data_IF_587831483178
#
_entry.id   IF_587831483178
#
_cell.length_a   1.000
_cell.length_b   1.000
_cell.length_c   1.000
_cell.angle_alpha   90.00
_cell.angle_beta   90.00
_cell.angle_gamma   90.00
#
_symmetry.space_group_name_H-M   'P 1'
#
loop_
_entity.id
_entity.type
_entity.pdbx_description
1 polymer ?
#
# COMPACT_ATOMS: atom_id res chain seq x y z
N UNK A 1 -8.63 -23.65 12.74
CA UNK A 1 -8.55 -22.65 11.75
C UNK A 1 -9.22 -23.58 11.23
N UNK A 2 -9.77 -23.37 10.12
CA UNK A 2 -10.46 -23.56 8.96
C UNK A 2 -9.53 -22.88 7.62
N UNK A 3 -8.54 -23.54 6.92
CA UNK A 3 -8.01 -22.66 5.96
C UNK A 3 -9.29 -22.19 5.16
N UNK A 4 -9.29 -21.08 5.11
CA UNK A 4 -9.69 -20.36 3.56
C UNK A 4 -9.69 -20.75 2.70
N UNK A 5 -10.01 -21.62 1.91
CA UNK A 5 -10.40 -21.78 0.46
C UNK A 5 -10.24 -20.41 -0.58
N UNK A 6 -9.06 -19.99 -1.27
CA UNK A 6 -8.71 -18.82 -1.67
C UNK A 6 -9.36 -18.94 -3.14
N UNK A 7 -10.87 -19.18 -3.34
CA UNK A 7 -11.53 -19.03 -4.23
C UNK A 7 -10.72 -17.51 -5.13
N UNK A 8 -10.58 -18.11 -6.47
CA UNK A 8 -9.90 -17.28 -7.73
C UNK A 8 -10.92 -16.51 -8.32
N UNK A 9 -10.96 -14.90 -8.45
CA UNK A 9 -11.87 -14.04 -9.17
C UNK A 9 -11.93 -15.26 -10.41
N UNK A 10 -13.57 -15.86 -10.92
CA UNK A 10 -13.48 -16.26 -12.17
C UNK A 10 -13.69 -15.30 -13.41
N UNK A 11 -13.70 -15.36 -14.57
CA UNK A 11 -13.86 -14.52 -15.94
C UNK A 11 -15.29 -15.09 -15.95
N UNK A 12 -15.70 -14.42 -16.34
CA UNK A 12 -17.68 -14.63 -16.75
C UNK A 12 -17.99 -14.37 -18.32
N UNK A 13 -17.78 -13.23 -18.47
CA UNK A 13 -16.91 -12.42 -19.77
C UNK A 13 -16.35 -11.98 -20.30
N UNK A 14 -15.97 -11.83 -21.28
CA UNK A 14 -15.08 -11.38 -22.52
C UNK A 14 -15.45 -10.74 -23.76
N UNK A 15 -15.36 -9.89 -23.84
CA UNK A 15 -15.81 -8.86 -25.34
C UNK A 15 -14.76 -7.90 -25.77
N UNK A 16 -13.84 -8.78 -26.79
CA UNK A 16 -12.66 -8.02 -28.02
C UNK A 16 -13.28 -6.63 -28.06
N UNK A 17 -14.46 -7.29 -28.99
CA UNK A 17 -14.92 -6.20 -29.95
C UNK A 17 -15.47 -4.33 -28.68
N UNK A 18 -15.34 -4.47 -27.87
CA UNK A 18 -15.59 -3.54 -26.85
C UNK A 18 -14.51 -2.99 -25.89
N UNK A 19 -13.61 -4.21 -26.22
CA UNK A 19 -12.52 -4.12 -24.95
C UNK A 19 -13.11 -4.40 -23.70
N UNK A 20 -13.66 -4.95 -23.55
CA UNK A 20 -14.36 -5.20 -21.51
C UNK A 20 -14.20 -6.68 -21.45
N UNK A 21 -14.21 -6.72 -20.24
CA UNK A 21 -13.83 -8.24 -19.41
C UNK A 21 -14.65 -7.63 -18.06
N UNK A 22 -15.12 -9.26 -17.83
CA UNK A 22 -16.23 -8.68 -16.31
C UNK A 22 -15.84 -10.07 -15.82
N UNK A 23 -15.77 -9.88 -14.26
CA UNK A 23 -14.93 -10.98 -13.35
C UNK A 23 -16.43 -11.00 -12.68
N UNK A 24 -16.60 -12.15 -11.94
CA UNK A 24 -17.53 -12.46 -11.07
C UNK A 24 -16.53 -13.07 -9.38
N UNK A 25 -17.19 -12.31 -8.63
CA UNK A 25 -16.25 -12.62 -6.97
C UNK A 25 -17.69 -13.42 -6.06
N UNK A 26 -17.19 -14.48 -5.45
CA UNK A 26 -18.60 -14.21 -4.33
C UNK A 26 -18.45 -13.52 -2.83
N UNK A 27 -19.75 -12.72 -2.75
CA UNK A 27 -19.75 -12.44 -1.60
C UNK A 27 -19.50 -12.28 -0.22
N UNK A 28 -18.08 -11.87 0.36
CA UNK A 28 -17.68 -12.47 1.63
C UNK A 28 -16.31 -12.92 1.58
N UNK A 29 -16.05 -13.26 0.12
CA UNK A 29 -14.57 -13.79 -0.24
C UNK A 29 -13.76 -12.48 -0.14
N UNK A 30 -13.55 -11.22 -0.54
CA UNK A 30 -13.36 -10.31 -0.12
C UNK A 30 -14.39 -8.79 0.25
N UNK A 31 -13.63 -8.55 1.24
CA UNK A 31 -14.31 -7.32 1.98
C UNK A 31 -14.23 -6.42 0.88
N UNK A 32 -15.64 -5.41 1.11
CA UNK A 32 -15.98 -4.24 -0.25
C UNK A 32 -14.92 -3.35 -0.42
N UNK A 33 -14.37 -2.89 0.38
CA UNK A 33 -13.22 -1.98 0.60
C UNK A 33 -11.89 -2.48 -0.33
N UNK A 34 -11.89 -4.00 -0.04
CA UNK A 34 -10.66 -4.27 -0.72
C UNK A 34 -11.07 -4.74 -2.07
N UNK A 35 -12.47 -4.69 -3.12
CA UNK A 35 -12.79 -4.42 -4.15
C UNK A 35 -12.40 -3.26 -4.82
N UNK A 36 -12.72 -1.65 -3.46
CA UNK A 36 -12.56 -0.43 -4.05
C UNK A 36 -11.03 -0.20 -4.35
N UNK A 37 -10.75 -0.98 -3.00
CA UNK A 37 -8.97 -0.65 -3.56
C UNK A 37 -8.27 -0.92 -4.48
N UNK A 38 -8.38 -2.30 -4.67
CA UNK A 38 -8.38 -2.92 -6.46
C UNK A 38 -8.73 -2.33 -7.59
N UNK A 39 -9.76 -1.51 -7.58
CA UNK A 39 -10.27 -1.02 -8.62
C UNK A 39 -9.51 0.23 -8.73
N UNK A 40 -9.44 0.96 -7.63
CA UNK A 40 -9.04 2.71 -8.04
C UNK A 40 -7.84 2.52 -8.70
N UNK A 41 -7.12 1.23 -8.46
CA UNK A 41 -5.72 0.89 -9.35
C UNK A 41 -5.81 1.02 -10.85
N UNK A 42 -7.12 0.67 -11.03
CA UNK A 42 -6.52 0.68 -12.71
C UNK A 42 -7.34 1.44 -13.36
N UNK A 43 -7.84 2.92 -12.14
CA UNK A 43 -8.87 3.32 -12.99
C UNK A 43 -8.06 4.90 -14.26
N UNK A 44 -7.06 4.73 -14.23
CA UNK A 44 -6.25 5.67 -15.34
C UNK A 44 -6.06 4.79 -16.41
N UNK A 45 -6.00 3.49 -17.00
CA UNK A 45 -6.04 2.91 -17.66
C UNK A 45 -7.17 2.25 -18.28
N UNK A 46 -7.90 2.06 -17.46
CA UNK A 46 -9.50 1.34 -17.25
C UNK A 46 -10.70 1.98 -16.64
N UNK A 47 -11.71 1.98 -17.44
CA UNK A 47 -12.94 2.50 -16.85
C UNK A 47 -13.25 1.11 -15.91
N UNK A 48 -13.80 1.22 -14.83
CA UNK A 48 -14.18 0.18 -13.77
C UNK A 48 -15.52 0.41 -13.12
N UNK A 49 -16.50 -0.52 -13.71
CA UNK A 49 -17.89 -0.44 -12.96
C UNK A 49 -17.38 -1.91 -12.47
N UNK A 50 -18.35 -1.13 -10.66
CA UNK A 50 -18.12 -2.46 -9.89
C UNK A 50 -20.34 -2.82 -9.35
N UNK A 51 -20.50 -4.16 -10.15
CA UNK A 51 -21.77 -4.39 -10.02
C UNK A 51 -22.28 -5.53 -9.00
N UNK A 52 -23.55 -5.98 -8.38
CA UNK A 52 -23.62 -6.48 -7.00
C UNK A 52 -25.20 -7.52 -7.84
N UNK A 53 -24.43 -8.96 -8.04
CA UNK A 53 -25.77 -9.83 -8.54
C UNK A 53 -26.04 -10.45 -7.29
N UNK A 54 -27.56 -10.26 -6.08
CA UNK A 54 -27.82 -10.80 -5.66
C UNK A 54 -28.18 -12.51 -5.82
N UNK A 55 -28.31 -12.91 -6.95
CA UNK A 55 -28.45 -14.41 -7.14
C UNK A 55 -29.38 -14.59 -6.42
N UNK A 56 -30.65 -15.17 -7.35
CA UNK A 56 -32.08 -15.59 -6.04
C UNK A 56 -31.49 -17.53 -6.57
N UNK A 57 -31.81 -17.53 -5.10
CA UNK A 57 -31.00 -19.28 -4.83
C UNK A 57 -29.76 -19.35 -5.08
N UNK A 58 -28.98 -18.58 -4.70
CA UNK A 58 -27.14 -18.85 -4.80
C UNK A 58 -26.37 -17.71 -4.38
N UNK A 59 -25.38 -17.91 -3.38
CA UNK A 59 -24.81 -16.73 -3.20
C UNK A 59 -24.41 -15.67 -3.79
N UNK A 60 -24.66 -14.39 -3.06
CA UNK A 60 -24.58 -13.33 -4.00
C UNK A 60 -23.13 -12.84 -4.60
N UNK A 61 -22.87 -12.51 -5.63
CA UNK A 61 -21.77 -12.13 -6.31
C UNK A 61 -21.14 -10.95 -6.47
N UNK A 62 -20.14 -9.79 -6.49
CA UNK A 62 -20.06 -9.18 -7.40
C UNK A 62 -19.47 -9.40 -8.34
N UNK A 63 -19.86 -8.40 -9.45
CA UNK A 63 -19.66 -7.83 -10.68
C UNK A 63 -18.52 -7.41 -11.12
N UNK A 64 -17.17 -7.42 -11.74
CA UNK A 64 -16.51 -6.68 -11.79
C UNK A 64 -16.33 -6.20 -13.33
N UNK A 65 -16.99 -4.99 -13.76
CA UNK A 65 -16.40 -4.80 -15.51
C UNK A 65 -15.41 -3.89 -15.44
N UNK A 66 -14.48 -4.88 -16.19
CA UNK A 66 -13.12 -3.77 -16.94
C UNK A 66 -13.33 -3.13 -18.08
N UNK A 67 -13.46 -1.92 -18.68
CA UNK A 67 -13.02 -1.88 -19.90
C UNK A 67 -11.96 -0.76 -20.73
N UNK A 68 -11.04 -1.41 -21.35
CA UNK A 68 -9.56 -0.71 -21.89
C UNK A 68 -10.32 0.83 -22.19
N UNK A 69 -9.52 1.52 -21.90
CA UNK A 69 -10.32 3.34 -22.16
C UNK A 69 -9.24 3.37 -23.55
N UNK A 70 -8.37 2.30 -24.05
CA UNK A 70 -8.14 1.92 -25.38
C UNK A 70 -8.30 1.05 -25.69
N UNK A 71 -8.33 0.27 -26.80
CA UNK A 71 -8.34 -0.88 -27.51
C UNK A 71 -7.15 -2.08 -26.90
N UNK A 72 -7.91 -2.94 -26.72
CA UNK A 72 -7.53 -3.82 -26.11
C UNK A 72 -7.41 -5.14 -26.87
N UNK A 73 -6.29 -6.12 -27.00
CA UNK A 73 -6.33 -7.85 -27.57
C UNK A 73 -6.94 -7.85 -26.55
N UNK A 74 -7.43 -9.70 -27.25
CA UNK A 74 -7.84 -10.82 -26.00
C UNK A 74 -6.88 -11.03 -25.06
N UNK A 75 -5.65 -11.15 -25.46
CA UNK A 75 -4.41 -11.56 -24.46
C UNK A 75 -3.75 -10.38 -23.45
N UNK A 76 -4.30 -9.13 -24.03
CA UNK A 76 -4.38 -8.06 -22.83
C UNK A 76 -5.72 -7.66 -22.23
N UNK A 77 -6.68 -7.90 -22.45
CA UNK A 77 -8.01 -8.42 -21.34
C UNK A 77 -7.69 -9.63 -20.16
N UNK A 78 -7.26 -10.68 -20.87
CA UNK A 78 -6.60 -11.51 -19.51
C UNK A 78 -5.88 -11.29 -18.55
N UNK A 79 -4.39 -10.24 -19.46
CA UNK A 79 -3.69 -9.94 -18.24
C UNK A 79 -3.89 -8.80 -17.85
N UNK A 80 -4.99 -7.64 -18.00
CA UNK A 80 -5.74 -7.14 -16.77
C UNK A 80 -6.80 -7.90 -16.19
N UNK A 81 -7.53 -8.77 -16.77
CA UNK A 81 -7.75 -9.37 -15.44
C UNK A 81 -7.35 -10.09 -14.53
N UNK A 82 -6.56 -10.39 -15.03
CA UNK A 82 -4.88 -10.95 -14.06
C UNK A 82 -4.46 -10.29 -13.02
N UNK A 83 -4.00 -9.26 -13.59
CA UNK A 83 -3.66 -8.24 -12.72
C UNK A 83 -4.57 -7.66 -11.49
N UNK A 84 -5.30 -7.03 -11.98
CA UNK A 84 -6.96 -6.60 -11.29
C UNK A 84 -7.23 -8.32 -10.41
N UNK A 85 -6.63 -9.37 -10.26
CA UNK A 85 -6.95 -10.41 -9.55
C UNK A 85 -5.54 -10.36 -8.45
N UNK A 86 -4.27 -10.12 -8.99
CA UNK A 86 -3.24 -9.93 -8.17
C UNK A 86 -3.50 -8.31 -7.28
N UNK A 87 -3.99 -7.68 -7.81
CA UNK A 87 -3.80 -6.54 -6.77
C UNK A 87 -5.38 -7.01 -5.87
N UNK A 88 -6.46 -7.60 -6.63
CA UNK A 88 -7.25 -7.99 -5.01
C UNK A 88 -6.61 -8.84 -3.63
N UNK A 89 -5.76 -9.95 -4.14
CA UNK A 89 -4.94 -10.70 -3.27
C UNK A 89 -3.98 -9.29 -2.41
N UNK A 90 -3.81 -8.83 -2.99
CA UNK A 90 -2.61 -7.69 -2.57
C UNK A 90 -2.92 -6.66 -1.71
N UNK A 91 -4.21 -6.46 -1.76
CA UNK A 91 -5.31 -4.85 -1.16
C UNK A 91 -5.99 -6.37 0.15
N UNK A 92 -6.54 -7.34 0.00
CA UNK A 92 -6.93 -8.14 1.00
C UNK A 92 -5.89 -8.14 2.02
N UNK A 93 -4.50 -8.95 1.52
CA UNK A 93 -3.09 -9.24 2.21
C UNK A 93 -2.91 -7.61 2.95
N UNK A 94 -2.66 -7.08 2.57
CA UNK A 94 -2.29 -5.24 2.90
C UNK A 94 -3.54 -4.80 4.15
N UNK A 95 -4.80 -5.38 3.81
CA UNK A 95 -5.99 -4.79 5.18
C UNK A 95 -5.38 -5.75 6.03
N UNK A 96 -4.81 -7.14 5.90
CA UNK A 96 -5.35 -8.53 7.07
C UNK A 96 -3.62 -8.02 7.93
N UNK A 97 -2.47 -7.50 7.41
CA UNK A 97 -1.16 -7.12 7.97
C UNK A 97 -1.99 -5.31 8.60
N UNK A 98 -2.39 -5.09 7.92
CA UNK A 98 -2.77 -3.63 8.93
C UNK A 98 -3.38 -4.01 10.03
N UNK A 99 -4.88 -4.65 10.20
CA UNK A 99 -5.62 -5.04 11.08
C UNK A 99 -4.90 -6.06 11.99
N UNK A 100 -4.02 -7.02 11.76
CA UNK A 100 -3.28 -7.40 12.88
C UNK A 100 -2.54 -7.06 13.51
N UNK A 101 -1.67 -5.66 12.86
CA UNK A 101 -0.51 -5.03 12.99
C UNK A 101 -1.23 -3.77 14.17
N UNK A 102 -2.65 -3.66 13.90
CA UNK A 102 -3.24 -2.09 14.43
C UNK A 102 -2.55 -1.48 15.51
N UNK A 103 -2.59 -2.52 16.90
CA UNK A 103 -2.27 -1.79 17.93
C UNK A 103 -0.57 -1.52 17.96
N UNK A 104 0.18 -2.20 17.82
CA UNK A 104 1.63 -1.48 16.90
C UNK A 104 1.79 -0.70 16.31
N UNK A 105 1.36 -0.33 15.42
CA UNK A 105 0.98 0.72 14.23
C UNK A 105 0.20 2.08 15.29
N UNK A 106 -0.66 2.29 16.03
CA UNK A 106 -1.53 2.83 16.84
C UNK A 106 0.13 3.75 17.94
N UNK A 107 0.98 2.34 18.35
CA UNK A 107 1.69 2.58 20.00
C UNK A 107 3.10 3.27 19.27
N UNK A 108 3.65 2.74 17.61
CA UNK A 108 4.57 3.82 17.39
C UNK A 108 4.10 5.17 16.82
N UNK A 109 3.25 4.91 16.37
CA UNK A 109 2.47 6.47 15.76
C UNK A 109 2.45 7.62 16.99
N UNK A 110 1.99 7.01 18.20
CA UNK A 110 1.57 7.55 19.44
C UNK A 110 2.96 8.26 19.82
N UNK A 111 3.87 7.04 19.83
CA UNK A 111 5.46 7.59 20.41
C UNK A 111 5.98 8.77 19.64
N UNK A 112 6.04 8.06 18.04
CA UNK A 112 7.02 9.13 16.86
C UNK A 112 5.86 10.63 17.24
N UNK A 113 4.85 11.26 17.60
CA UNK A 113 3.83 12.03 18.19
C UNK A 113 3.87 12.71 19.46
N UNK A 114 4.54 12.19 20.01
CA UNK A 114 5.27 12.19 21.38
C UNK A 114 6.24 12.74 21.15
N UNK A 115 7.31 12.25 20.87
CA UNK A 115 8.74 12.38 20.66
C UNK A 115 8.75 13.58 19.57
N UNK A 116 8.08 13.45 18.82
CA UNK A 116 8.46 14.76 17.83
C UNK A 116 7.41 16.21 18.74
N UNK A 117 6.62 16.00 19.42
CA UNK A 117 5.98 17.62 20.49
C UNK A 117 6.88 17.42 21.71
N UNK A 118 8.71 17.25 22.20
CA UNK A 118 9.30 17.23 23.00
C UNK A 118 8.38 16.48 24.50
N UNK A 119 7.53 15.51 24.11
CA UNK A 119 7.40 14.99 25.51
C UNK A 119 7.73 13.15 25.55
N UNK A 120 8.31 13.07 26.68
CA UNK A 120 8.77 12.10 27.17
C UNK A 120 8.50 10.95 26.82
N UNK A 121 9.14 10.25 25.77
CA UNK A 121 9.02 8.95 25.97
C UNK A 121 8.49 7.90 26.74
N UNK A 122 7.52 6.91 26.72
CA UNK A 122 7.55 5.74 27.77
C UNK A 122 8.56 5.39 28.31
N UNK A 123 8.58 5.11 29.29
CA UNK A 123 10.40 4.63 30.36
C UNK A 123 10.84 3.44 30.00
N UNK A 124 10.03 2.72 29.37
CA UNK A 124 10.12 1.12 28.74
C UNK A 124 11.10 0.88 27.88
N UNK A 125 10.83 2.78 26.90
CA UNK A 125 12.03 2.94 25.57
C UNK A 125 13.15 2.81 26.07
N UNK A 126 13.11 3.48 27.03
CA UNK A 126 14.32 4.65 27.73
C UNK A 126 15.44 3.57 27.94
N UNK A 127 14.71 2.34 28.90
CA UNK A 127 15.43 1.81 29.83
C UNK A 127 16.10 0.56 28.32
N UNK A 128 15.54 0.76 27.12
CA UNK A 128 16.42 -0.34 26.38
C UNK A 128 17.40 0.42 25.56
N UNK A 129 17.27 1.84 25.34
CA UNK A 129 18.08 2.57 24.98
C UNK A 129 19.22 3.25 25.77
N UNK A 130 19.79 2.84 27.16
CA UNK A 130 20.50 3.40 27.82
C UNK A 130 21.72 2.68 28.80
N UNK A 131 21.99 1.42 27.82
CA UNK A 131 22.83 0.65 27.70
C UNK A 131 24.40 1.09 26.92
N UNK A 132 24.45 2.26 26.65
CA UNK A 132 25.27 2.82 25.21
C UNK A 132 25.01 3.80 24.15
N UNK A 133 25.21 4.79 24.72
CA UNK A 133 24.89 5.79 23.69
C UNK A 133 26.17 6.17 23.10
N UNK A 134 27.36 5.47 22.64
CA UNK A 134 28.11 5.56 21.81
C UNK A 134 28.19 6.39 20.64
N UNK A 135 27.07 6.85 20.18
CA UNK A 135 26.44 8.07 19.18
C UNK A 135 26.87 9.15 19.59
N UNK A 136 26.88 9.37 20.96
CA UNK A 136 27.20 10.88 21.02
C UNK A 136 28.81 10.92 21.21
N UNK A 137 29.75 10.31 21.63
CA UNK A 137 31.07 9.95 21.49
C UNK A 137 31.63 10.51 20.08
N UNK A 138 32.75 10.98 19.35
CA UNK A 138 32.49 11.36 18.23
C UNK A 138 34.21 11.02 18.64
N UNK A 139 34.45 9.63 18.21
CA UNK A 139 35.86 8.88 18.19
C UNK A 139 36.23 9.21 17.16
N UNK A 140 36.04 9.87 15.80
CA UNK A 140 36.39 9.85 14.49
C UNK A 140 36.27 11.93 14.74
N UNK A 141 35.49 12.42 15.05
CA UNK A 141 35.75 13.54 15.22
C UNK A 141 35.26 14.33 13.80
N UNK A 142 34.11 13.82 13.23
CA UNK A 142 33.47 14.16 12.50
C UNK A 142 32.16 14.85 12.70
N UNK A 143 31.63 14.79 13.99
CA UNK A 143 30.65 16.08 14.59
C UNK A 143 30.82 17.43 14.41
N UNK A 144 30.74 17.94 13.21
CA UNK A 144 31.30 19.26 13.01
C UNK A 144 30.53 20.30 13.10
N UNK A 145 30.23 21.15 14.00
CA UNK A 145 28.75 22.25 14.12
C UNK A 145 28.61 22.83 12.21
N UNK A 146 27.39 22.98 12.35
CA UNK A 146 26.83 23.25 11.07
C UNK A 146 27.81 24.97 10.95
N UNK A 147 27.40 25.76 11.60
CA UNK A 147 28.02 26.61 11.26
C UNK A 147 29.63 26.49 11.36
N UNK A 148 30.63 26.07 11.61
CA UNK A 148 32.07 25.78 11.36
C UNK A 148 32.03 25.34 10.24
N UNK A 149 31.58 24.28 9.47
CA UNK A 149 31.42 24.17 7.96
C UNK A 149 31.22 24.91 7.39
N UNK A 150 30.36 25.80 7.26
CA UNK A 150 29.94 26.79 6.30
C UNK A 150 30.92 28.30 6.28
N UNK A 151 30.94 28.53 7.68
CA UNK A 151 31.96 30.06 7.87
C UNK A 151 33.34 29.90 6.84
N UNK A 152 33.92 28.10 6.47
CA UNK A 152 35.34 28.82 5.71
C UNK A 152 35.28 28.79 4.13
N UNK A 153 33.88 28.64 3.96
CA UNK A 153 33.29 28.63 2.40
C UNK A 153 33.44 30.11 1.79
N UNK A 154 32.97 31.49 3.25
CA UNK A 154 33.22 32.83 2.98
C UNK A 154 34.71 33.69 2.68
N UNK A 155 35.44 33.12 3.40
CA UNK A 155 36.89 33.70 3.48
C UNK A 155 37.90 33.43 2.39
N UNK A 156 37.57 32.37 1.10
CA UNK A 156 37.75 32.11 0.42
C UNK A 156 37.83 32.79 -1.10
N UNK A 157 38.91 33.94 -1.22
CA UNK A 157 38.13 35.25 -2.11
C UNK A 157 38.64 34.03 -3.82
N UNK A 158 37.15 34.07 -4.72
CA UNK A 158 37.25 33.58 -5.75
C UNK A 158 38.84 33.81 -6.40
N UNK A 159 39.10 32.69 -6.89
CA UNK A 159 40.09 32.42 -8.21
C UNK A 159 39.41 32.19 -9.22
N UNK A 160 38.82 33.45 -10.23
CA UNK A 160 38.86 32.94 -11.74
C UNK A 160 39.91 33.35 -12.56
N UNK A 161 40.19 32.84 -13.48
CA UNK A 161 39.13 32.12 -14.53
C UNK A 161 40.23 30.87 -14.73
#
# INVERSE_FOLDING_TARGET
MTAQETQTPTVERLDDAHSRVTLALEIGLYPIDVLYGAAYIFIDRAYVLLDKDEGVGRPGRYLVHLRGKNPMSHEQLLALCGEFGNELLSQALRRKVVKQNQKIIEEITTQAIAGAAGGTLPTDFLANQDDGLDFLDDPLGIAVPWEEKFKKKKDEPGAAP
#
